data_IF_173593341942
#
_entry.id   IF_173593341942
#
_cell.length_a   1.000
_cell.length_b   1.000
_cell.length_c   1.000
_cell.angle_alpha   90.00
_cell.angle_beta   90.00
_cell.angle_gamma   90.00
#
_symmetry.space_group_name_H-M   'P 1'
#
loop_
_entity.id
_entity.type
_entity.pdbx_description
1 polymer ?
#
# COMPACT_ATOMS: atom_id res chain seq x y z
N UNK A 1 86.13 -7.58 20.50
CA UNK A 1 85.99 -9.22 20.05
C UNK A 1 84.37 -9.88 19.74
N UNK A 2 84.29 -9.73 18.38
CA UNK A 2 83.09 -11.38 17.90
C UNK A 2 81.67 -10.68 18.40
N UNK A 3 80.54 -10.48 17.59
CA UNK A 3 80.26 -11.70 16.35
C UNK A 3 79.21 -11.39 15.25
N UNK A 4 79.30 -11.51 14.34
CA UNK A 4 77.80 -11.18 13.26
C UNK A 4 77.53 -12.10 13.48
N UNK A 5 76.00 -12.35 13.26
CA UNK A 5 74.85 -12.90 12.49
C UNK A 5 74.06 -12.42 11.54
N UNK A 6 74.45 -12.69 10.63
CA UNK A 6 73.16 -12.03 9.44
C UNK A 6 71.82 -12.99 9.53
N UNK A 7 70.97 -12.91 9.53
CA UNK A 7 69.88 -13.94 8.58
C UNK A 7 68.82 -13.80 8.24
N UNK A 8 68.79 -13.51 6.78
CA UNK A 8 67.73 -13.23 5.73
C UNK A 8 66.59 -13.88 6.21
N UNK A 9 65.66 -13.24 5.35
CA UNK A 9 64.43 -14.23 4.79
C UNK A 9 63.13 -14.51 5.08
N UNK A 10 61.89 -13.37 4.54
CA UNK A 10 60.57 -13.65 5.38
C UNK A 10 59.77 -13.08 4.35
N UNK A 11 59.03 -13.73 3.14
CA UNK A 11 58.37 -13.55 2.37
C UNK A 11 56.89 -12.90 2.72
N UNK A 12 56.77 -12.01 1.69
CA UNK A 12 55.44 -11.34 1.72
C UNK A 12 54.79 -12.09 1.22
N UNK A 13 53.60 -12.81 2.43
CA UNK A 13 52.16 -13.50 2.04
C UNK A 13 51.14 -11.96 1.60
N UNK A 14 50.81 -12.04 0.67
CA UNK A 14 50.30 -11.32 -0.55
C UNK A 14 48.44 -11.77 0.32
N UNK A 15 48.23 -11.11 1.17
CA UNK A 15 46.49 -11.34 1.30
C UNK A 15 45.47 -10.99 0.29
N UNK A 16 45.22 -11.90 -0.88
CA UNK A 16 44.19 -11.92 -2.17
C UNK A 16 42.58 -11.36 -0.58
N UNK A 17 42.31 -10.16 -1.13
CA UNK A 17 41.08 -9.95 -0.79
C UNK A 17 39.95 -10.36 -1.74
N UNK A 18 39.31 -11.79 -0.72
CA UNK A 18 37.96 -12.33 -1.64
C UNK A 18 36.77 -11.31 -1.24
N UNK A 19 36.90 -10.90 -2.59
CA UNK A 19 35.74 -9.64 -3.08
C UNK A 19 34.18 -10.94 -2.94
N UNK A 20 33.64 -10.85 -1.88
CA UNK A 20 32.48 -11.55 -1.29
C UNK A 20 31.48 -10.64 -2.35
N UNK A 21 30.84 -10.97 -3.69
CA UNK A 21 29.86 -10.41 -4.56
C UNK A 21 28.57 -10.77 -3.57
N UNK A 22 28.05 -9.90 -2.79
CA UNK A 22 26.74 -10.20 -2.15
C UNK A 22 25.79 -9.67 -3.08
N UNK A 23 25.62 -10.88 -4.28
CA UNK A 23 24.64 -11.06 -5.21
C UNK A 23 23.95 -11.80 -4.55
N UNK A 24 22.45 -10.75 -3.87
CA UNK A 24 21.33 -11.07 -3.17
C UNK A 24 20.43 -11.75 -4.17
N UNK A 25 20.42 -12.65 -4.82
CA UNK A 25 19.17 -13.85 -5.14
C UNK A 25 18.11 -13.22 -4.63
N UNK A 26 17.36 -12.73 -5.07
CA UNK A 26 16.16 -12.91 -5.11
C UNK A 26 15.67 -14.01 -5.31
N UNK A 27 15.12 -14.86 -4.26
CA UNK A 27 14.84 -16.15 -4.82
C UNK A 27 13.19 -15.78 -4.87
N UNK A 28 12.18 -15.74 -6.28
CA UNK A 28 11.38 -15.92 -6.73
C UNK A 28 10.52 -16.66 -5.82
N UNK A 29 9.80 -16.24 -4.71
CA UNK A 29 8.70 -16.68 -3.81
C UNK A 29 7.91 -17.37 -5.30
N UNK A 30 7.74 -18.89 -4.47
CA UNK A 30 6.59 -19.83 -5.37
C UNK A 30 5.38 -18.88 -5.60
N UNK A 31 5.17 -19.07 -6.56
CA UNK A 31 2.94 -19.02 -6.12
C UNK A 31 2.68 -19.91 -6.25
N UNK A 32 2.05 -19.61 -5.41
CA UNK A 32 0.79 -21.23 -4.95
C UNK A 32 -0.90 -21.54 -5.26
N UNK A 33 -1.42 -19.91 -5.71
CA UNK A 33 -2.46 -20.04 -6.33
C UNK A 33 -2.44 -18.39 -6.78
N UNK A 34 -3.06 -17.91 -7.75
CA UNK A 34 -3.53 -16.84 -8.24
C UNK A 34 -5.13 -16.63 -8.13
N UNK A 35 -5.43 -15.94 -7.40
CA UNK A 35 -6.80 -15.18 -6.60
C UNK A 35 -7.40 -14.05 -7.62
N UNK A 36 -8.65 -14.08 -7.32
CA UNK A 36 -9.63 -11.76 -7.82
C UNK A 36 -10.12 -11.58 -6.47
N UNK A 37 -9.97 -10.89 -5.97
CA UNK A 37 -10.77 -10.05 -5.00
C UNK A 37 -10.49 -8.51 -4.73
N UNK A 38 -11.24 -8.29 -3.67
CA UNK A 38 -11.53 -7.14 -3.65
C UNK A 38 -10.50 -5.97 -2.92
N UNK A 39 -9.84 -4.76 -2.95
CA UNK A 39 -9.05 -4.75 -1.84
C UNK A 39 -9.65 -3.85 -0.75
N UNK A 40 -9.05 -4.43 0.24
CA UNK A 40 -9.88 -3.58 1.84
C UNK A 40 -8.61 -3.02 2.22
N UNK A 41 -7.98 -1.70 2.30
CA UNK A 41 -6.03 -1.29 2.51
C UNK A 41 -7.02 -1.13 4.29
N UNK A 42 -5.76 -1.00 4.87
CA UNK A 42 -5.56 -0.40 5.99
C UNK A 42 -5.23 0.96 6.31
N UNK A 43 -5.30 1.98 7.75
CA UNK A 43 -4.29 2.72 7.72
C UNK A 43 -2.57 2.21 7.45
N UNK A 44 -2.02 1.62 7.85
CA UNK A 44 -0.97 0.99 7.37
C UNK A 44 -0.36 0.90 6.34
N UNK A 45 -1.39 1.17 5.26
CA UNK A 45 -0.76 1.07 3.72
C UNK A 45 -0.79 -0.50 3.16
N UNK A 46 -0.87 -1.48 4.57
CA UNK A 46 -1.37 -3.03 3.89
C UNK A 46 -2.55 -3.56 3.47
N UNK A 47 -2.93 -4.03 2.64
CA UNK A 47 -3.86 -4.61 2.54
C UNK A 47 -4.59 -6.39 2.66
N UNK A 48 -5.99 -6.23 2.38
CA UNK A 48 -6.35 -7.35 2.51
C UNK A 48 -7.26 -7.76 1.42
N UNK A 49 -7.05 -8.64 0.53
CA UNK A 49 -7.48 -9.39 -0.99
C UNK A 49 -8.92 -10.14 -0.69
N UNK A 50 -10.15 -9.66 -0.74
CA UNK A 50 -11.18 -10.36 0.15
C UNK A 50 -12.06 -10.73 -1.00
N UNK A 51 -12.02 -12.50 -1.31
CA UNK A 51 -12.06 -13.11 -2.50
C UNK A 51 -14.01 -13.54 -2.16
N UNK A 52 -14.74 -13.28 -2.59
CA UNK A 52 -16.14 -13.36 -2.99
C UNK A 52 -16.92 -14.70 -2.85
N UNK A 53 -17.19 -14.65 -1.39
CA UNK A 53 -17.82 -16.02 -1.47
C UNK A 53 -17.10 -16.97 -0.31
N UNK A 54 -15.85 -15.85 -0.23
CA UNK A 54 -14.70 -16.99 0.68
C UNK A 54 -14.28 -16.57 1.97
N UNK A 55 -14.83 -16.26 2.57
CA UNK A 55 -14.39 -15.10 3.89
C UNK A 55 -13.47 -15.57 4.65
N UNK A 56 -13.11 -16.50 4.75
CA UNK A 56 -12.19 -16.92 5.17
C UNK A 56 -10.55 -17.66 4.70
N UNK A 57 -10.80 -16.72 3.87
CA UNK A 57 -9.55 -16.97 2.57
C UNK A 57 -9.03 -15.89 1.71
N UNK A 58 -9.17 -14.33 2.52
CA UNK A 58 -8.37 -13.46 2.44
C UNK A 58 -6.98 -13.54 2.53
N UNK A 59 -6.27 -12.79 1.82
CA UNK A 59 -4.91 -12.57 1.29
C UNK A 59 -4.50 -11.17 1.50
N UNK A 60 -3.47 -11.57 2.44
CA UNK A 60 -2.60 -10.15 3.37
C UNK A 60 -1.73 -9.80 2.54
N UNK A 61 -1.91 -8.33 2.31
CA UNK A 61 -0.26 -7.66 1.31
C UNK A 61 0.40 -6.88 1.87
N UNK A 62 1.35 -7.05 2.04
CA UNK A 62 2.29 -5.98 2.30
C UNK A 62 2.25 -4.60 1.33
N UNK A 63 2.08 -3.74 1.99
CA UNK A 63 2.53 -2.44 1.63
C UNK A 63 3.13 -2.09 0.61
N UNK A 64 4.13 -2.43 0.52
CA UNK A 64 5.41 -2.67 -0.48
C UNK A 64 5.14 -3.63 -1.75
N UNK A 65 3.90 -4.34 -1.93
CA UNK A 65 3.62 -5.38 -2.61
C UNK A 65 1.99 -5.06 -3.39
N UNK A 66 1.62 -3.75 -2.95
CA UNK A 66 0.57 -3.72 -3.69
C UNK A 66 -0.11 -2.90 -5.14
N UNK A 67 1.36 -2.55 -5.65
CA UNK A 67 1.53 -1.91 -7.09
C UNK A 67 0.48 -0.89 -7.16
N UNK A 68 0.30 -0.24 -6.11
CA UNK A 68 -0.31 0.68 -6.44
C UNK A 68 -2.14 0.55 -6.53
N UNK A 69 -2.43 -0.54 -6.11
CA UNK A 69 -3.68 -0.83 -5.56
C UNK A 69 -4.19 -0.47 -4.17
N UNK A 70 -5.56 0.34 -4.02
CA UNK A 70 -6.09 1.30 -3.30
C UNK A 70 -7.45 0.55 -2.52
N UNK A 71 -8.29 1.17 -1.94
CA UNK A 71 -9.21 0.40 -0.99
C UNK A 71 -10.46 0.54 -2.34
N UNK A 72 -11.12 -0.71 -2.15
CA UNK A 72 -12.43 -1.32 -3.40
C UNK A 72 -11.63 -1.22 -4.85
N UNK A 73 -10.65 -1.34 -4.65
CA UNK A 73 -10.09 -1.61 -6.22
C UNK A 73 -10.28 -3.48 -6.66
N UNK A 74 -10.46 -3.70 -7.77
CA UNK A 74 -10.49 -5.69 -8.21
C UNK A 74 -8.94 -5.47 -8.39
N UNK A 75 -8.38 -6.45 -7.73
CA UNK A 75 -6.63 -7.11 -8.09
C UNK A 75 -6.84 -8.37 -7.94
N UNK A 76 -5.76 -8.46 -9.27
CA UNK A 76 -5.14 -10.10 -8.98
C UNK A 76 -4.19 -10.62 -7.91
N UNK A 77 -4.39 -11.09 -7.46
CA UNK A 77 -3.06 -11.10 -6.45
C UNK A 77 -2.54 -13.02 -6.62
N UNK A 78 -0.99 -13.19 -6.57
CA UNK A 78 -0.35 -14.19 -6.23
C UNK A 78 -0.26 -14.56 -4.77
N UNK A 79 -0.92 -15.42 -4.24
CA UNK A 79 -0.75 -16.11 -3.64
C UNK A 79 0.44 -16.96 -3.08
N UNK A 80 1.61 -16.33 -1.84
CA UNK A 80 2.76 -17.11 -2.14
C UNK A 80 3.73 -17.46 -1.06
N UNK A 81 2.83 -17.77 0.50
CA UNK A 81 2.48 -18.56 1.50
C UNK A 81 1.25 -18.87 2.04
N UNK A 82 1.40 -19.87 2.08
CA UNK A 82 0.24 -20.15 3.76
C UNK A 82 0.96 -20.35 4.99
N UNK A 83 0.44 -19.81 5.68
CA UNK A 83 0.87 -20.30 7.36
C UNK A 83 -0.76 -20.35 8.05
N UNK A 84 -0.44 -21.39 8.86
CA UNK A 84 -1.23 -21.99 9.79
C UNK A 84 -0.76 -21.38 10.78
N UNK A 85 -1.50 -19.86 11.32
CA UNK A 85 -1.49 -19.84 12.97
C UNK A 85 -1.71 -20.92 13.48
N UNK A 86 -0.38 -21.10 14.22
CA UNK A 86 -0.56 -21.40 15.64
C UNK A 86 -1.36 -20.95 16.79
N UNK A 87 -2.84 -21.21 16.97
CA UNK A 87 -3.40 -20.35 17.91
C UNK A 87 -1.97 -20.60 19.50
N UNK A 88 -1.74 -19.75 19.76
CA UNK A 88 -0.50 -19.24 21.25
C UNK A 88 -1.62 -19.57 21.87
N UNK A 89 -2.73 -20.07 22.00
CA UNK A 89 -4.00 -20.65 23.09
C UNK A 89 -4.24 -22.05 23.27
N UNK A 90 -3.65 -22.68 22.75
CA UNK A 90 -3.55 -24.34 22.61
C UNK A 90 -3.84 -24.75 24.27
N UNK A 91 -3.53 -23.75 25.34
CA UNK A 91 -3.99 -24.26 26.80
C UNK A 91 -5.48 -24.00 27.10
N UNK A 92 -6.42 -24.08 26.57
CA UNK A 92 -7.81 -23.88 26.90
C UNK A 92 -8.77 -24.52 25.53
N UNK A 93 -9.04 -25.93 25.53
CA UNK A 93 -9.99 -26.66 24.92
C UNK A 93 -11.07 -26.07 23.93
N UNK A 94 -10.79 -24.90 23.15
CA UNK A 94 -11.54 -24.24 22.21
C UNK A 94 -11.14 -25.06 20.73
N UNK A 95 -12.00 -24.81 20.10
CA UNK A 95 -12.23 -25.63 18.44
C UNK A 95 -10.75 -25.10 17.57
N UNK A 96 -10.16 -26.15 17.20
CA UNK A 96 -9.27 -26.12 16.00
C UNK A 96 -9.60 -25.35 14.67
N UNK A 97 -10.36 -24.26 14.84
CA UNK A 97 -10.25 -23.89 13.51
C UNK A 97 -9.05 -22.72 13.61
N UNK A 98 -7.55 -23.08 13.37
CA UNK A 98 -6.25 -22.04 13.14
C UNK A 98 -6.75 -21.26 11.51
N UNK A 99 -7.06 -20.13 12.00
CA UNK A 99 -7.19 -19.10 10.61
C UNK A 99 -5.99 -19.73 9.53
N UNK A 100 -5.96 -19.60 8.34
CA UNK A 100 -4.72 -19.97 7.79
C UNK A 100 -4.74 -18.15 7.05
N UNK A 101 -3.24 -18.17 7.69
CA UNK A 101 -3.13 -16.81 7.05
C UNK A 101 -2.22 -17.09 5.62
N UNK A 102 -3.00 -16.17 4.55
CA UNK A 102 -2.31 -16.64 3.03
C UNK A 102 -1.97 -15.13 3.11
N UNK A 103 -0.36 -15.24 2.38
CA UNK A 103 -0.08 -13.89 2.51
C UNK A 103 0.71 -14.14 0.41
N UNK A 104 0.11 -12.88 -0.10
CA UNK A 104 0.77 -12.60 -1.68
C UNK A 104 1.33 -11.39 -2.01
N UNK A 105 0.83 -11.20 -3.10
CA UNK A 105 1.69 -10.33 -3.84
C UNK A 105 0.36 -9.82 -5.08
N UNK A 106 -0.14 -8.17 -4.94
CA UNK A 106 -1.14 -7.92 -6.29
C UNK A 106 -0.07 -8.06 -7.72
N UNK A 107 -0.34 -8.66 -8.56
CA UNK A 107 -0.26 -8.91 -9.37
C UNK A 107 -0.14 -7.95 -10.68
N UNK A 108 -1.87 -7.53 -10.52
CA UNK A 108 -2.44 -6.84 -11.52
C UNK A 108 -3.78 -6.14 -10.99
N UNK A 109 -4.22 -4.89 -11.27
CA UNK A 109 -4.96 -4.12 -10.63
C UNK A 109 -6.39 -4.31 -12.06
N UNK A 110 -7.52 -5.19 -12.01
CA UNK A 110 -8.29 -5.41 -12.97
C UNK A 110 -9.07 -4.53 -13.30
N UNK A 111 -9.63 -3.81 -12.30
CA UNK A 111 -10.46 -2.50 -11.92
C UNK A 111 -10.02 -1.77 -11.11
N UNK A 112 -10.33 -0.19 -11.27
CA UNK A 112 -9.98 0.48 -10.53
C UNK A 112 -11.07 1.06 -9.85
N UNK A 113 -11.86 0.83 -8.23
CA UNK A 113 -12.57 1.58 -7.44
C UNK A 113 -13.46 3.08 -8.35
N UNK A 114 -14.92 3.13 -8.70
CA UNK A 114 -15.45 4.29 -9.09
C UNK A 114 -15.45 4.84 -8.17
N UNK A 115 -15.43 4.62 -6.36
CA UNK A 115 -16.25 5.53 -5.52
C UNK A 115 -15.23 6.44 -5.19
N UNK A 116 -15.61 8.02 -4.94
CA UNK A 116 -14.67 8.70 -4.79
C UNK A 116 -13.70 8.52 -3.22
N UNK A 117 -12.90 8.78 -3.15
CA UNK A 117 -12.34 9.69 -1.64
C UNK A 117 -12.59 10.33 -1.19
N UNK A 118 -13.06 10.77 0.01
CA UNK A 118 -13.44 12.22 0.62
C UNK A 118 -12.10 12.53 1.39
N UNK A 119 -11.64 13.94 1.27
CA UNK A 119 -10.72 14.27 1.60
C UNK A 119 -10.96 16.16 1.68
N UNK A 120 -9.76 16.82 2.50
CA UNK A 120 -9.77 18.21 2.60
C UNK A 120 -8.56 18.72 1.65
N UNK A 121 -9.14 19.29 0.51
CA UNK A 121 -8.33 20.30 -0.88
C UNK A 121 -7.34 21.21 0.37
N UNK A 122 -5.93 20.90 -0.26
CA UNK A 122 -4.85 21.67 0.23
C UNK A 122 -4.18 22.68 -0.83
N UNK A 123 -4.32 23.61 -0.83
CA UNK A 123 -3.32 24.40 -1.79
C UNK A 123 -2.29 25.38 -1.04
N UNK A 124 -0.97 24.82 -2.21
CA UNK A 124 0.27 25.87 -1.81
C UNK A 124 0.56 26.57 -3.05
N UNK A 125 0.66 27.51 -3.67
CA UNK A 125 0.97 28.57 -4.84
C UNK A 125 0.29 27.54 -5.91
N UNK A 126 0.75 26.68 -7.14
CA UNK A 126 0.51 25.92 -8.08
C UNK A 126 0.45 24.38 -7.30
N UNK A 127 0.63 23.79 -6.19
CA UNK A 127 0.76 22.60 -6.38
C UNK A 127 -0.65 22.27 -4.93
N UNK A 128 -1.13 21.38 -5.58
CA UNK A 128 -2.78 20.91 -5.12
C UNK A 128 -3.06 19.30 -4.56
N UNK A 129 -3.48 19.25 -3.44
CA UNK A 129 -3.74 17.93 -2.57
C UNK A 129 -4.83 17.42 -1.94
N UNK A 130 -5.73 16.59 -1.80
CA UNK A 130 -6.46 16.50 -1.40
C UNK A 130 -5.83 15.08 0.18
N UNK A 131 -5.80 15.98 1.01
CA UNK A 131 -5.47 15.28 2.12
C UNK A 131 -6.00 14.69 2.70
N UNK A 132 -6.21 13.15 2.62
CA UNK A 132 -7.04 12.22 3.34
C UNK A 132 -7.20 11.71 5.20
N UNK A 133 -8.59 12.02 5.29
CA UNK A 133 -8.71 11.42 6.73
C UNK A 133 -9.39 10.10 6.78
N UNK A 134 -9.66 9.38 5.78
CA UNK A 134 -10.14 8.00 5.80
C UNK A 134 -8.94 7.19 6.43
N UNK A 135 -9.57 6.01 7.53
CA UNK A 135 -8.61 5.00 7.98
C UNK A 135 -8.69 3.85 6.50
N UNK A 136 -9.03 4.15 5.47
CA UNK A 136 -9.04 3.13 4.52
C UNK A 136 -8.31 3.79 3.52
N UNK A 137 -7.44 5.04 3.18
CA UNK A 137 -6.89 5.61 2.48
C UNK A 137 -5.81 6.14 3.53
N UNK A 138 -5.00 5.64 3.28
CA UNK A 138 -3.69 6.57 4.14
C UNK A 138 -2.42 7.36 3.51
N UNK A 139 -3.10 7.33 1.85
CA UNK A 139 -2.36 8.39 1.09
C UNK A 139 -3.23 9.56 0.54
N UNK A 140 -2.34 10.92 0.61
CA UNK A 140 -2.94 11.94 -0.10
C UNK A 140 -2.74 11.88 -1.44
N UNK A 141 -3.97 12.52 -2.45
CA UNK A 141 -4.37 12.58 -3.84
C UNK A 141 -3.83 13.60 -4.11
N UNK A 142 -2.16 13.94 -4.84
CA UNK A 142 -2.59 14.93 -5.55
C UNK A 142 -3.06 15.23 -6.96
N UNK A 143 -3.51 16.44 -6.77
CA UNK A 143 -4.11 16.99 -7.94
C UNK A 143 -3.41 18.17 -8.83
N UNK A 144 -3.97 17.98 -10.36
CA UNK A 144 -3.30 18.86 -11.56
C UNK A 144 -4.08 20.15 -10.73
N UNK A 145 -3.22 21.33 -10.05
CA UNK A 145 -3.65 22.70 -10.14
C UNK A 145 -4.78 22.95 -11.13
N UNK A 146 -4.29 23.01 -12.00
CA UNK A 146 -4.99 23.49 -13.62
C UNK A 146 -6.36 22.47 -13.89
N UNK A 147 -6.86 21.66 -13.35
CA UNK A 147 -8.00 21.09 -13.44
C UNK A 147 -8.63 21.53 -12.39
N UNK A 148 -8.41 22.17 -11.14
CA UNK A 148 -9.79 22.54 -9.90
C UNK A 148 -10.70 22.83 -10.54
N UNK A 149 -11.96 22.64 -9.81
CA UNK A 149 -12.76 22.69 -10.61
C UNK A 149 -13.57 24.40 -9.97
N UNK A 150 -14.23 25.14 -10.81
CA UNK A 150 -14.44 26.26 -10.07
C UNK A 150 -14.84 26.29 -9.04
N UNK A 151 -14.67 27.31 -8.40
CA UNK A 151 -15.41 27.39 -6.63
C UNK A 151 -14.41 27.05 -5.54
N UNK A 152 -13.47 25.80 -6.08
CA UNK A 152 -13.08 25.01 -5.15
C UNK A 152 -11.94 26.03 -4.71
N UNK A 153 -11.85 25.59 -3.13
CA UNK A 153 -11.14 26.93 -2.45
C UNK A 153 -10.04 25.81 -1.10
N UNK A 154 -8.81 26.31 -1.17
CA UNK A 154 -8.14 26.07 0.08
C UNK A 154 -9.29 25.41 1.30
N UNK A 155 -9.34 24.28 1.91
CA UNK A 155 -10.41 23.92 3.40
C UNK A 155 -11.04 23.43 2.69
N UNK A 156 -11.78 23.62 1.88
CA UNK A 156 -13.12 22.78 1.31
C UNK A 156 -13.12 21.18 1.40
N UNK A 157 -13.88 20.41 1.97
CA UNK A 157 -13.96 19.33 1.42
C UNK A 157 -14.52 18.65 -0.01
N UNK A 158 -13.96 17.90 -0.58
CA UNK A 158 -13.84 17.51 -1.76
C UNK A 158 -13.70 16.11 -2.08
N UNK A 159 -14.55 15.74 -3.22
CA UNK A 159 -14.57 14.10 -3.47
C UNK A 159 -13.56 14.02 -4.31
N UNK A 160 -13.00 13.30 -4.78
CA UNK A 160 -11.46 13.25 -5.57
C UNK A 160 -11.84 11.37 -6.07
N UNK A 161 -11.77 10.95 -7.25
CA UNK A 161 -11.27 9.89 -8.01
C UNK A 161 -9.56 9.79 -8.30
N UNK A 162 -8.95 8.74 -8.17
CA UNK A 162 -7.44 8.39 -8.44
C UNK A 162 -7.54 7.86 -10.02
N UNK A 163 -6.78 8.36 -10.75
CA UNK A 163 -6.86 7.85 -12.46
C UNK A 163 -5.49 7.27 -11.93
N UNK A 164 -4.40 7.18 -11.72
CA UNK A 164 -3.52 6.21 -11.46
C UNK A 164 -2.42 6.68 -10.63
N UNK A 165 -1.28 5.90 -9.85
CA UNK A 165 -0.41 5.53 -9.44
C UNK A 165 1.06 5.45 -10.03
N UNK A 166 1.85 5.95 -10.52
CA UNK A 166 3.22 5.78 -11.10
C UNK A 166 4.29 5.27 -10.35
N UNK A 167 4.85 3.91 -10.86
CA UNK A 167 6.22 3.56 -9.77
C UNK A 167 6.93 4.85 -9.55
N UNK A 168 6.84 4.70 -8.13
CA UNK A 168 8.22 5.90 -7.75
C UNK A 168 7.59 6.98 -7.17
N UNK A 169 6.37 7.48 -7.23
CA UNK A 169 5.34 8.38 -6.96
C UNK A 169 4.83 8.34 -5.99
N UNK A 170 5.22 9.32 -4.51
CA UNK A 170 5.22 9.07 -3.11
C UNK A 170 3.25 9.08 -3.06
N UNK A 171 2.88 10.01 -3.73
CA UNK A 171 1.45 9.83 -3.86
C UNK A 171 0.46 9.61 -4.93
N UNK A 172 -0.32 9.06 -4.92
CA UNK A 172 -1.41 8.57 -6.33
C UNK A 172 -2.00 10.44 -6.75
N UNK A 173 -2.15 10.26 -8.41
CA UNK A 173 -2.53 11.24 -9.04
C UNK A 173 -4.03 10.96 -8.87
N UNK A 174 -5.13 12.05 -9.44
CA UNK A 174 -6.43 12.09 -9.52
C UNK A 174 -7.28 13.49 -9.79
N UNK A 175 -8.33 13.73 -9.88
CA UNK A 175 -8.96 14.55 -9.80
C UNK A 175 -10.08 14.70 -9.04
N UNK A 176 -10.50 15.85 -8.86
CA UNK A 176 -11.76 16.34 -7.88
C UNK A 176 -13.17 16.28 -8.77
N UNK A 177 -13.64 15.20 -8.55
CA UNK A 177 -15.48 14.66 -9.19
C UNK A 177 -16.10 16.10 -8.24
N UNK A 178 -16.14 16.13 -6.79
CA UNK A 178 -17.32 17.05 -6.18
C UNK A 178 -16.14 18.05 -5.89
N UNK A 179 -17.12 19.08 -5.53
CA UNK A 179 -16.93 19.95 -4.38
C UNK A 179 -17.87 20.09 -3.03
N UNK A 180 -17.69 19.77 -1.98
CA UNK A 180 -19.12 19.36 -1.05
C UNK A 180 -19.08 20.71 -0.37
N UNK A 181 -18.44 21.46 0.22
CA UNK A 181 -18.13 22.64 0.52
C UNK A 181 -17.54 22.21 2.13
N UNK A 182 -17.88 23.24 3.06
CA UNK A 182 -16.83 23.73 4.20
C UNK A 182 -16.82 22.79 5.18
N UNK A 183 -15.73 22.07 6.04
CA UNK A 183 -15.55 21.07 7.39
C UNK A 183 -16.63 21.89 8.22
N UNK A 184 -17.69 20.81 8.43
CA UNK A 184 -18.56 21.63 10.08
C UNK A 184 -19.81 21.72 9.63
N UNK A 185 -20.04 21.90 8.13
CA UNK A 185 -21.06 21.89 8.07
C UNK A 185 -22.00 21.06 7.81
N UNK A 186 -23.72 20.97 7.91
CA UNK A 186 -24.23 19.79 8.45
C UNK A 186 -24.08 18.71 7.08
N UNK A 187 -24.65 19.58 6.03
CA UNK A 187 -24.81 19.40 4.87
C UNK A 187 -24.06 18.66 4.12
N UNK A 188 -22.63 19.68 4.20
CA UNK A 188 -21.34 18.87 4.18
C UNK A 188 -21.00 17.52 4.64
N UNK A 189 -21.07 17.75 5.77
CA UNK A 189 -20.23 16.18 6.77
C UNK A 189 -21.70 15.17 5.75
N UNK A 190 -22.55 15.17 5.96
CA UNK A 190 -23.82 14.17 5.21
C UNK A 190 -23.16 14.08 3.97
N UNK A 191 -23.19 14.98 3.07
CA UNK A 191 -22.29 14.80 1.44
C UNK A 191 -21.57 13.86 1.64
N UNK A 192 -20.53 14.20 2.28
CA UNK A 192 -19.22 13.21 2.39
C UNK A 192 -18.99 12.15 2.76
N UNK A 193 -20.31 11.31 3.77
CA UNK A 193 -20.57 10.27 4.32
C UNK A 193 -21.26 9.45 2.95
N UNK A 194 -22.45 10.07 2.33
CA UNK A 194 -22.90 9.44 1.35
C UNK A 194 -22.00 9.29 0.17
N UNK A 195 -21.09 10.26 0.06
CA UNK A 195 -19.95 10.00 -1.37
C UNK A 195 -19.16 9.30 -1.23
N UNK A 196 -18.66 8.87 0.11
CA UNK A 196 -17.48 7.56 0.57
C UNK A 196 -17.91 6.69 0.27
N UNK A 197 -19.36 6.47 0.49
CA UNK A 197 -20.46 4.81 0.50
C UNK A 197 -20.94 4.53 -1.02
N UNK A 198 -20.26 5.71 -1.57
CA UNK A 198 -20.98 5.66 -2.90
C UNK A 198 -22.15 6.14 -3.21
N UNK A 199 -22.98 6.65 -2.73
CA UNK A 199 -24.35 7.00 -2.76
C UNK A 199 -24.96 8.05 -2.91
N UNK A 200 -26.33 8.22 -3.66
CA UNK A 200 -26.69 9.52 -4.02
C UNK A 200 -26.95 10.66 -2.86
N UNK A 201 -26.36 11.79 -3.47
CA UNK A 201 -26.39 12.34 -2.40
C UNK A 201 -26.80 14.37 -2.77
N UNK A 202 -26.99 14.36 -4.01
CA UNK A 202 -27.71 14.96 -5.13
C UNK A 202 -28.59 14.77 -5.42
#
# INVERSE_FOLDING_TARGET
MQKRRNRQGGEKGGRKSRDKKFGSRQKSKRVLEEVTGKVQMTRDGYVFVIIEGEPDNDVFVKASKTRGALNGDTVRCAVTSERKEASSDAAKGGRKDAARRREGEIIEIVERSHKPFVGVLHIVGRQAWVLMQSRNMPYDISIDFDTLPEGAKRGMKVAALVDGWDKGEPTPKGHIVDVLGMPGENDTEMHAILAEYGLPYR
#
